data_IF_020196435771
#
_entry.id   IF_020196435771
#
_cell.length_a   1.000
_cell.length_b   1.000
_cell.length_c   1.000
_cell.angle_alpha   90.00
_cell.angle_beta   90.00
_cell.angle_gamma   90.00
#
_symmetry.space_group_name_H-M   'P 1'
#
loop_
_entity.id
_entity.type
_entity.pdbx_description
1 polymer ?
#
# COMPACT_ATOMS: atom_id res chain seq x y z
N UNK A 1 -19.35 22.56 -1.86
CA UNK A 1 -18.61 21.31 -0.35
C UNK A 1 -18.44 20.37 -0.87
N UNK A 2 -19.14 19.33 -0.86
CA UNK A 2 -19.33 17.50 -1.42
C UNK A 2 -19.57 17.19 -2.66
N UNK A 3 -20.08 18.20 -3.43
CA UNK A 3 -20.07 17.69 -4.86
C UNK A 3 -18.52 18.52 -5.14
N UNK A 4 -17.95 19.12 -4.75
CA UNK A 4 -17.08 19.58 -5.42
C UNK A 4 -15.31 18.29 -5.46
N UNK A 5 -15.30 18.46 -3.51
CA UNK A 5 -14.32 17.29 -3.23
C UNK A 5 -14.71 15.95 -3.94
N UNK A 6 -15.68 15.73 -4.43
CA UNK A 6 -15.90 14.31 -5.25
C UNK A 6 -15.39 14.09 -6.69
N UNK A 7 -15.29 16.00 -7.07
CA UNK A 7 -15.22 15.72 -8.81
C UNK A 7 -13.52 15.34 -8.92
N UNK A 8 -12.89 16.01 -8.17
CA UNK A 8 -11.32 15.82 -7.84
C UNK A 8 -10.93 14.08 -7.66
N UNK A 9 -11.71 13.32 -6.75
CA UNK A 9 -11.36 12.18 -6.22
C UNK A 9 -11.83 11.46 -7.89
N UNK A 10 -12.69 12.04 -8.29
CA UNK A 10 -13.24 11.41 -9.95
C UNK A 10 -11.84 11.06 -11.06
N UNK A 11 -11.73 12.69 -11.31
CA UNK A 11 -10.90 13.30 -12.17
C UNK A 11 -9.33 12.35 -11.61
N UNK A 12 -8.82 12.33 -10.45
CA UNK A 12 -8.07 11.29 -10.06
C UNK A 12 -8.10 10.19 -10.69
N UNK A 13 -8.74 9.34 -10.08
CA UNK A 13 -9.16 8.11 -10.32
C UNK A 13 -9.10 7.97 -12.08
N UNK A 14 -9.59 8.46 -12.62
CA UNK A 14 -9.86 8.77 -14.58
C UNK A 14 -8.23 9.17 -14.76
N UNK A 15 -7.71 10.04 -14.44
CA UNK A 15 -6.59 10.48 -14.75
C UNK A 15 -5.46 9.00 -14.94
N UNK A 16 -5.65 8.19 -13.37
CA UNK A 16 -4.66 6.81 -13.62
C UNK A 16 -5.05 6.04 -14.27
N UNK A 17 -6.41 5.52 -14.99
CA UNK A 17 -7.20 5.08 -15.97
C UNK A 17 -6.90 5.23 -17.55
N UNK A 18 -6.63 6.48 -17.40
CA UNK A 18 -6.06 7.11 -18.60
C UNK A 18 -4.75 7.22 -18.93
N UNK A 19 -3.75 7.45 -18.17
CA UNK A 19 -2.27 6.92 -18.30
C UNK A 19 -1.96 5.95 -17.99
N UNK A 20 -2.70 5.01 -17.21
CA UNK A 20 -2.18 3.31 -17.23
C UNK A 20 -0.98 3.31 -16.45
N UNK A 21 -1.14 4.15 -15.66
CA UNK A 21 0.54 4.45 -14.81
C UNK A 21 0.96 3.26 -13.82
N UNK A 22 2.52 3.23 -14.59
CA UNK A 22 3.11 1.92 -13.99
C UNK A 22 4.39 2.53 -13.32
N UNK A 23 4.68 2.37 -11.96
CA UNK A 23 5.75 2.69 -11.74
C UNK A 23 6.87 1.35 -12.33
N UNK A 24 8.09 2.00 -11.80
CA UNK A 24 8.94 1.05 -11.52
C UNK A 24 9.22 -0.19 -11.11
N UNK A 25 9.41 -1.58 -11.08
CA UNK A 25 9.62 -2.61 -10.73
C UNK A 25 10.28 -2.43 -8.97
N UNK A 26 11.51 -0.93 -8.86
CA UNK A 26 11.99 -1.01 -8.16
C UNK A 26 11.35 -0.12 -7.00
N UNK A 27 10.40 0.27 -7.43
CA UNK A 27 9.51 1.51 -6.55
C UNK A 27 8.86 0.54 -5.95
N UNK A 28 8.04 -0.14 -6.67
CA UNK A 28 6.84 -1.22 -6.12
C UNK A 28 7.36 -2.35 -5.49
N UNK A 29 8.28 -2.40 -5.46
CA UNK A 29 9.09 -3.31 -4.28
C UNK A 29 9.48 -2.50 -3.15
N UNK A 30 10.19 -1.50 -3.19
CA UNK A 30 10.18 -0.59 -1.86
C UNK A 30 9.02 0.03 -1.32
N UNK A 31 8.05 0.21 -1.66
CA UNK A 31 6.68 0.51 -1.47
C UNK A 31 6.37 -0.77 -0.27
N UNK A 32 5.91 -1.83 -0.97
CA UNK A 32 5.71 -3.07 -0.52
C UNK A 32 6.92 -3.56 0.27
N UNK A 33 8.16 -3.55 0.81
CA UNK A 33 8.84 -3.61 1.98
C UNK A 33 8.66 -2.69 2.83
N UNK A 34 8.66 -1.69 2.28
CA UNK A 34 8.34 -0.38 3.02
C UNK A 34 7.25 -0.46 3.91
N UNK A 35 6.15 -0.76 3.28
CA UNK A 35 4.99 -0.90 4.12
C UNK A 35 4.68 -2.11 5.53
N UNK A 36 5.64 -3.11 5.12
CA UNK A 36 6.10 -4.26 6.03
C UNK A 36 7.06 -3.45 7.12
N UNK A 37 7.95 -2.86 6.98
CA UNK A 37 8.74 -2.20 7.76
C UNK A 37 7.92 -1.11 9.00
N UNK A 38 7.15 -0.31 8.26
CA UNK A 38 5.76 0.36 8.63
C UNK A 38 5.11 -0.40 10.07
N UNK A 39 4.51 -1.55 9.64
CA UNK A 39 3.66 -2.27 10.34
C UNK A 39 4.66 -2.79 11.56
N UNK A 40 6.16 -3.84 10.55
CA UNK A 40 6.50 -3.92 12.08
C UNK A 40 7.09 -3.09 13.10
N UNK A 41 7.71 -1.67 12.45
CA UNK A 41 7.68 -0.42 13.54
C UNK A 41 6.57 -0.03 14.28
N UNK A 42 5.21 -0.31 14.28
CA UNK A 42 3.80 -0.13 14.42
C UNK A 42 3.49 -1.18 15.89
N UNK A 43 4.22 -2.68 15.70
CA UNK A 43 3.74 -3.82 16.33
C UNK A 43 5.25 -4.12 17.11
N UNK A 44 6.02 -2.61 17.33
CA UNK A 44 7.51 -2.86 18.10
C UNK A 44 8.06 -3.87 17.91
N UNK A 45 8.32 -4.10 16.45
CA UNK A 45 9.58 -5.06 16.06
C UNK A 45 11.08 -4.13 16.16
N UNK A 46 12.48 -5.39 16.28
CA UNK A 46 13.51 -4.58 16.24
C UNK A 46 14.31 -4.69 15.26
N UNK A 47 15.37 -3.86 15.03
CA UNK A 47 16.14 -4.07 13.74
C UNK A 47 15.38 -4.45 12.71
N UNK A 48 14.58 -3.44 12.13
CA UNK A 48 14.35 -3.46 10.99
C UNK A 48 15.21 -3.12 10.23
N UNK A 49 14.99 -3.74 8.35
CA UNK A 49 16.20 -3.77 7.38
C UNK A 49 15.14 -3.59 6.42
N UNK A 50 15.20 -2.35 5.53
CA UNK A 50 14.18 -2.75 3.79
C UNK A 50 15.74 -2.88 3.19
N UNK A 51 15.58 -3.88 2.39
CA UNK A 51 16.30 -4.67 1.31
C UNK A 51 15.64 -4.41 -0.32
N UNK A 52 16.20 -3.56 -1.14
CA UNK A 52 15.36 -3.54 -2.58
C UNK A 52 16.53 -3.33 -3.55
N UNK A 53 16.29 -4.73 -4.51
CA UNK A 53 17.73 -5.04 -5.19
C UNK A 53 17.76 -6.36 -5.54
N UNK A 54 18.56 -6.67 -6.46
CA UNK A 54 19.15 -8.32 -6.54
C UNK A 54 19.42 -8.47 -5.24
N UNK A 55 18.59 -9.21 -4.27
CA UNK A 55 18.93 -9.20 -3.33
C UNK A 55 20.42 -10.73 -3.10
N UNK A 56 21.22 -10.67 -1.97
CA UNK A 56 21.65 -11.68 -2.21
C UNK A 56 20.90 -13.20 -1.35
N UNK A 57 19.51 -12.76 -1.49
CA UNK A 57 18.33 -13.54 -0.66
C UNK A 57 17.60 -14.04 -2.48
N UNK A 58 18.19 -15.33 -2.59
CA UNK A 58 17.85 -16.26 -3.49
C UNK A 58 16.45 -15.77 -4.57
N UNK A 59 16.60 -14.53 -5.38
CA UNK A 59 15.81 -14.16 -6.59
C UNK A 59 14.29 -13.35 -6.05
N UNK A 60 14.37 -12.73 -4.76
CA UNK A 60 13.22 -11.65 -4.36
C UNK A 60 13.90 -10.47 -5.21
N UNK A 61 12.80 -9.69 -4.80
CA UNK A 61 13.32 -8.37 -5.53
C UNK A 61 12.98 -7.40 -4.16
N UNK A 62 12.79 -7.79 -3.37
CA UNK A 62 13.05 -7.01 -1.77
C UNK A 62 12.90 -7.76 -0.88
N UNK A 63 13.35 -7.19 0.08
CA UNK A 63 12.78 -8.32 1.74
C UNK A 63 12.95 -6.89 2.96
N UNK A 64 11.66 -7.10 3.66
CA UNK A 64 11.82 -6.71 5.28
C UNK A 64 12.19 -7.52 5.83
N UNK A 65 13.23 -7.16 7.07
CA UNK A 65 13.61 -8.39 7.78
C UNK A 65 13.50 -7.54 9.41
N UNK A 66 13.01 -7.85 10.05
CA UNK A 66 13.05 -7.36 11.55
C UNK A 66 13.24 -9.05 12.82
N UNK A 67 13.77 -8.75 14.46
CA UNK A 67 13.20 -9.47 14.96
C UNK A 67 12.06 -9.40 15.52
N UNK A 68 11.87 -10.17 16.75
CA UNK A 68 10.69 -10.91 17.26
C UNK A 68 9.56 -11.51 16.60
N UNK A 69 9.97 -12.03 15.81
CA UNK A 69 8.86 -12.60 15.02
C UNK A 69 7.94 -12.32 14.46
N UNK A 70 7.61 -12.64 13.57
CA UNK A 70 6.47 -12.52 12.33
C UNK A 70 5.30 -12.40 13.13
N UNK A 71 4.13 -11.61 12.29
CA UNK A 71 2.91 -11.87 12.31
C UNK A 71 1.72 -11.53 11.46
N UNK A 72 0.38 -12.15 11.19
CA UNK A 72 -0.05 -11.98 9.79
C UNK A 72 -0.53 -10.14 9.71
N UNK A 73 -0.32 -9.40 10.40
CA UNK A 73 -0.95 -7.92 10.44
C UNK A 73 0.74 -7.34 9.51
N UNK A 74 1.67 -7.62 9.93
CA UNK A 74 3.08 -7.69 9.09
C UNK A 74 2.93 -8.01 8.02
N UNK A 75 2.67 -9.22 7.47
CA UNK A 75 2.57 -10.54 6.40
C UNK A 75 1.34 -9.62 5.80
N UNK A 76 0.33 -9.44 6.03
CA UNK A 76 -0.82 -8.43 4.56
C UNK A 76 -0.43 -7.22 4.57
N UNK A 77 0.17 -6.38 5.18
CA UNK A 77 0.00 -5.04 5.56
C UNK A 77 0.04 -4.51 4.43
N UNK A 78 1.53 -5.04 3.04
CA UNK A 78 0.97 -4.53 1.61
C UNK A 78 -0.18 -4.40 0.76
N UNK A 79 -1.01 -5.58 1.30
CA UNK A 79 -2.16 -6.19 0.66
C UNK A 79 -3.58 -5.14 1.17
N UNK A 80 -3.89 -4.88 1.87
CA UNK A 80 -4.14 -3.90 2.52
C UNK A 80 -4.25 -2.06 2.97
N UNK A 81 -2.90 -2.07 3.11
CA UNK A 81 -2.74 -0.78 3.40
C UNK A 81 -2.08 0.38 2.88
N UNK A 82 -2.95 1.36 1.94
CA UNK A 82 -2.53 1.93 0.90
C UNK A 82 -1.45 3.73 0.84
N UNK A 83 -0.42 2.94 1.12
CA UNK A 83 1.09 3.39 1.87
C UNK A 83 1.31 4.49 0.69
N UNK A 84 1.47 4.58 -0.33
CA UNK A 84 1.01 6.22 -1.09
C UNK A 84 -0.31 7.06 -1.04
N UNK A 85 -1.55 6.31 -0.80
CA UNK A 85 -2.57 7.67 -0.38
C UNK A 85 -2.16 8.32 1.14
N UNK A 86 -1.33 7.41 1.52
CA UNK A 86 -1.04 7.99 2.81
C UNK A 86 0.05 8.68 2.97
N UNK A 87 0.84 8.65 2.18
CA UNK A 87 2.04 9.47 1.52
C UNK A 87 1.15 10.88 1.26
N UNK A 88 0.84 10.55 0.02
CA UNK A 88 0.52 12.10 -0.67
C UNK A 88 -0.71 12.71 -0.15
N UNK A 89 -1.65 12.31 0.87
CA UNK A 89 -2.74 12.66 1.59
C UNK A 89 -1.88 13.71 2.75
N UNK A 90 -0.93 13.11 3.23
CA UNK A 90 0.06 13.67 4.68
C UNK A 90 0.81 14.55 3.91
N UNK A 91 1.82 14.70 2.51
CA UNK A 91 2.36 15.46 2.29
C UNK A 91 1.39 17.16 1.59
N UNK A 92 0.10 16.53 1.15
CA UNK A 92 -0.53 17.94 1.04
C UNK A 92 -0.82 18.86 2.60
N UNK A 93 -1.55 18.00 3.16
CA UNK A 93 -1.88 18.62 4.42
C UNK A 93 -0.63 19.00 4.85
N UNK A 94 0.53 18.92 5.20
CA UNK A 94 1.80 19.72 5.80
C UNK A 94 1.72 20.84 4.60
N UNK A 95 1.78 20.90 3.85
CA UNK A 95 2.05 21.83 2.60
C UNK A 95 1.17 22.94 2.92
N UNK A 96 -0.01 23.10 3.07
CA UNK A 96 -1.52 23.49 3.79
C UNK A 96 -0.96 24.06 5.15
N UNK A 97 -0.58 23.23 5.86
CA UNK A 97 -0.86 23.67 7.35
C UNK A 97 0.68 24.77 7.49
N UNK A 98 1.80 24.55 6.43
CA UNK A 98 2.71 25.90 6.59
C UNK A 98 2.63 26.74 6.02
N UNK A 99 1.21 26.54 5.08
CA UNK A 99 0.87 27.91 4.56
C UNK A 99 0.90 27.74 3.50
N UNK A 100 1.33 26.93 2.49
CA UNK A 100 1.45 27.14 0.74
C UNK A 100 0.08 27.25 0.17
N UNK A 101 -0.88 27.19 1.20
CA UNK A 101 -2.69 28.06 0.47
C UNK A 101 -3.41 26.85 0.87
N UNK A 102 -4.73 27.00 0.21
CA UNK A 102 -5.44 25.84 -0.10
C UNK A 102 -5.04 24.46 -0.61
N UNK A 103 -4.65 23.49 -0.11
CA UNK A 103 -4.53 22.26 -1.23
C UNK A 103 -5.70 21.61 -1.40
N UNK A 104 -6.36 21.13 -0.27
CA UNK A 104 -7.15 20.18 -0.61
C UNK A 104 -7.78 19.58 -1.62
N UNK A 105 -7.78 20.03 -2.76
CA UNK A 105 -8.19 19.74 -4.48
C UNK A 105 -7.33 18.65 -4.60
N UNK A 106 -5.96 18.87 -4.19
CA UNK A 106 -4.59 18.31 -4.41
C UNK A 106 -4.58 16.90 -3.53
N UNK A 107 -5.29 17.16 -2.37
CA UNK A 107 -5.02 15.93 -1.77
C UNK A 107 -6.43 15.09 -2.24
N UNK A 108 -7.39 15.78 -2.47
CA UNK A 108 -8.67 14.45 -3.15
C UNK A 108 -8.46 13.71 -4.44
N UNK A 109 -7.54 14.56 -4.92
CA UNK A 109 -6.93 14.41 -6.71
C UNK A 109 -5.95 13.11 -6.56
N UNK A 110 -4.82 13.12 -5.41
CA UNK A 110 -4.03 11.59 -5.12
C UNK A 110 -4.83 10.96 -4.40
N UNK A 111 -5.51 11.41 -3.79
CA UNK A 111 -6.47 10.00 -3.11
C UNK A 111 -7.25 9.40 -4.41
N UNK A 112 -7.65 9.88 -5.30
CA UNK A 112 -8.46 9.33 -6.63
C UNK A 112 -7.61 8.24 -6.97
N UNK A 113 -6.50 9.09 -7.45
CA UNK A 113 -5.16 8.37 -8.46
C UNK A 113 -4.86 7.07 -7.38
N UNK A 114 -4.07 7.15 -6.20
CA UNK A 114 -3.86 6.45 -5.78
C UNK A 114 -4.62 4.86 -4.83
N UNK A 115 -5.83 5.66 -5.22
CA UNK A 115 -6.96 4.28 -4.81
C UNK A 115 -6.61 3.16 -5.98
N UNK A 116 -6.97 3.25 -6.79
CA UNK A 116 -7.18 2.57 -7.61
C UNK A 116 -5.86 1.91 -8.28
N UNK A 117 -4.61 2.59 -8.19
CA UNK A 117 -3.41 2.18 -8.00
C UNK A 117 -3.17 0.95 -7.06
N UNK A 118 -3.39 1.40 -5.93
CA UNK A 118 -3.04 0.44 -4.52
C UNK A 118 -4.26 -1.35 -5.40
N UNK A 119 -5.22 -0.56 -5.49
CA UNK A 119 -6.04 -1.74 -5.64
C UNK A 119 -5.45 -2.89 -7.57
N UNK A 120 -4.35 -2.06 -8.57
CA UNK A 120 -4.05 -3.00 -9.26
C UNK A 120 -2.90 -3.80 -8.98
N UNK A 121 -1.98 -2.81 -8.26
CA UNK A 121 -1.32 -3.50 -7.25
C UNK A 121 -1.01 -4.82 -6.81
N UNK A 122 -1.79 -4.50 -5.84
CA UNK A 122 -2.16 -5.64 -4.62
C UNK A 122 -3.04 -6.83 -5.64
N UNK A 123 -3.54 -6.60 -6.78
CA UNK A 123 -4.25 -7.75 -7.10
C UNK A 123 -3.45 -8.02 -8.43
N UNK A 124 -2.39 -7.98 -8.58
CA UNK A 124 -1.20 -8.25 -9.34
C UNK A 124 -0.38 -9.77 -8.86
N UNK A 125 -0.23 -8.71 -7.57
CA UNK A 125 0.84 -9.36 -6.69
C UNK A 125 0.53 -10.50 -5.86
N UNK A 126 -1.22 -10.31 -5.63
CA UNK A 126 -1.32 -11.51 -5.04
C UNK A 126 -1.91 -12.47 -5.91
N UNK A 127 -2.43 -12.17 -7.60
CA UNK A 127 -2.45 -13.05 -8.35
C UNK A 127 -1.18 -13.51 -7.95
N UNK A 128 0.32 -13.26 -8.66
CA UNK A 128 1.51 -14.35 -8.80
C UNK A 128 1.72 -14.67 -7.23
N UNK A 129 1.43 -14.24 -6.27
CA UNK A 129 2.06 -15.29 -4.39
C UNK A 129 0.94 -16.02 -4.81
N UNK A 130 -0.54 -16.21 -5.20
CA UNK A 130 -1.00 -17.16 -4.85
C UNK A 130 -0.97 -18.63 -5.86
N UNK A 131 -0.39 -18.58 -6.82
CA UNK A 131 -0.15 -18.85 -8.37
C UNK A 131 1.57 -19.25 -8.13
N UNK A 132 2.58 -18.93 -7.06
CA UNK A 132 3.41 -19.46 -7.17
C UNK A 132 3.46 -20.74 -6.02
N UNK A 133 3.95 -21.68 -6.15
CA UNK A 133 4.41 -22.85 -6.01
C UNK A 133 5.87 -22.27 -4.80
N UNK A 134 5.34 -22.87 -3.53
CA UNK A 134 6.20 -22.48 -2.37
C UNK A 134 7.71 -22.98 -2.70
N UNK A 135 8.25 -22.41 -3.01
CA UNK A 135 10.15 -23.15 -3.15
C UNK A 135 10.32 -23.64 -1.55
N UNK A 136 10.74 -24.33 -1.36
CA UNK A 136 11.39 -24.83 -0.10
C UNK A 136 12.35 -23.49 0.30
N UNK A 137 12.31 -22.46 0.01
CA UNK A 137 13.60 -21.53 0.36
C UNK A 137 12.46 -19.97 1.04
N UNK A 138 11.60 -19.48 -0.29
CA UNK A 138 10.59 -18.93 0.40
C UNK A 138 9.27 -18.99 0.55
N UNK A 139 8.90 -18.74 1.53
CA UNK A 139 7.59 -18.07 1.59
C UNK A 139 7.05 -16.84 1.68
N UNK A 140 5.77 -16.93 0.38
CA UNK A 140 4.71 -16.39 0.31
C UNK A 140 4.79 -15.18 1.49
N UNK A 141 4.04 -14.04 1.63
CA UNK A 141 3.41 -13.29 3.09
C UNK A 141 2.02 -14.00 2.80
N UNK A 142 1.63 -14.49 2.11
CA UNK A 142 -0.18 -14.99 2.14
C UNK A 142 0.44 -16.44 2.63
N UNK A 143 1.37 -17.20 2.62
CA UNK A 143 1.71 -18.51 2.50
C UNK A 143 1.98 -18.27 4.41
N UNK A 144 2.78 -17.28 4.80
CA UNK A 144 2.87 -17.30 6.04
C UNK A 144 1.76 -16.64 7.04
N UNK A 145 1.06 -15.98 6.42
CA UNK A 145 -0.24 -15.67 7.40
C UNK A 145 -1.82 -16.64 7.04
N UNK A 146 -1.47 -17.31 6.06
CA UNK A 146 -2.29 -18.43 5.79
C UNK A 146 -3.30 -18.18 4.41
N UNK A 147 -3.40 -18.86 3.58
CA UNK A 147 -4.35 -18.61 2.76
C UNK A 147 -5.53 -18.26 2.65
N UNK A 148 -6.26 -19.02 3.22
CA UNK A 148 -7.67 -18.85 3.38
C UNK A 148 -7.93 -17.68 4.56
N UNK A 149 -7.16 -17.42 5.48
CA UNK A 149 -7.17 -16.40 6.80
C UNK A 149 -6.81 -15.14 5.51
N UNK A 150 -6.03 -14.88 4.35
CA UNK A 150 -5.59 -13.76 3.63
C UNK A 150 -6.69 -13.64 2.32
N UNK A 151 -7.77 -14.56 1.84
CA UNK A 151 -8.65 -14.35 1.08
C UNK A 151 -9.41 -13.62 1.88
N UNK A 152 -10.10 -13.78 3.21
CA UNK A 152 -10.95 -13.16 3.04
C UNK A 152 -10.60 -11.90 4.43
N UNK A 153 -9.55 -11.62 5.04
CA UNK A 153 -8.98 -10.59 5.81
C UNK A 153 -8.38 -9.50 4.69
N UNK A 154 -7.95 -9.32 3.51
CA UNK A 154 -7.05 -8.70 2.46
C UNK A 154 -8.69 -8.20 2.18
N UNK A 155 -9.86 -8.42 1.00
CA UNK A 155 -10.81 -7.30 0.94
C UNK A 155 -11.30 -6.84 2.15
N UNK A 156 -11.40 -7.83 3.49
CA UNK A 156 -12.11 -6.78 4.34
C UNK A 156 -11.48 -5.72 4.85
N UNK A 157 -10.27 -5.45 5.48
CA UNK A 157 -9.62 -4.75 5.83
C UNK A 157 -9.33 -3.87 4.82
N UNK A 158 -9.19 -3.69 3.41
CA UNK A 158 -9.20 -2.77 2.51
C UNK A 158 -11.13 -2.42 2.20
N UNK A 159 -11.87 -2.53 2.11
CA UNK A 159 -12.64 -2.20 2.52
C UNK A 159 -13.09 -1.25 3.67
N UNK A 160 -12.58 -1.53 4.69
CA UNK A 160 -12.28 -0.93 6.22
C UNK A 160 -12.10 0.38 5.97
N UNK A 161 -10.59 0.31 5.16
CA UNK A 161 -9.94 1.22 5.36
C UNK A 161 -10.31 2.66 4.00
N UNK A 162 -11.08 1.94 2.88
CA UNK A 162 -11.68 3.07 2.21
C UNK A 162 -12.73 3.51 2.51
N UNK A 163 -13.43 2.91 3.42
CA UNK A 163 -14.83 3.47 4.13
C UNK A 163 -14.25 4.63 4.89
N UNK A 164 -13.24 4.12 5.84
CA UNK A 164 -12.92 5.22 6.74
C UNK A 164 -12.03 6.71 6.14
N UNK A 165 -10.98 6.07 4.50
CA UNK A 165 -10.69 7.21 3.67
C UNK A 165 -12.09 8.55 3.50
N UNK A 166 -12.50 7.27 2.86
CA UNK A 166 -14.37 8.18 2.22
C UNK A 166 -14.93 9.25 3.10
N UNK A 167 -14.83 8.56 4.43
CA UNK A 167 -15.77 9.01 5.65
C UNK A 167 -14.97 10.63 5.78
N UNK A 168 -13.05 10.37 5.58
CA UNK A 168 -12.77 11.46 6.14
C UNK A 168 -12.72 13.26 5.40
N UNK A 169 -12.59 12.08 3.78
CA UNK A 169 -12.21 13.11 2.63
C UNK A 169 -14.14 13.75 2.42
N UNK A 170 -15.37 13.06 3.05
CA UNK A 170 -16.95 13.59 2.39
C UNK A 170 -16.86 14.47 4.18
N UNK A 171 -16.41 14.46 5.22
CA UNK A 171 -16.97 15.13 5.89
C UNK A 171 -16.75 16.60 6.21
#
# INVERSE_FOLDING_TARGET
FILEANIYLIIGGLVFLITNFSYSNKFLTFEHEFTHALFAFLTFKQNIKIIVGPSEFKGAAGVCTFQNGDNWLISLSPYFFPTMTLFCALFFMILEYIGIGDLQYLVDLSIGFSIPYHLKTNYLELIHNFNSSPSMELETDISQAGKIFSIIMIPALNFLIFYIIFSIVTS
#
